data_IF_376501832424
#
_entry.id   IF_376501832424
#
_cell.length_a   1.000
_cell.length_b   1.000
_cell.length_c   1.000
_cell.angle_alpha   90.00
_cell.angle_beta   90.00
_cell.angle_gamma   90.00
#
_symmetry.space_group_name_H-M   'P 1'
#
loop_
_entity.id
_entity.type
_entity.pdbx_description
1 polymer ?
#
# COMPACT_ATOMS: atom_id res chain seq x y z
N UNK A 1 -65.96 39.32 24.14
CA UNK A 1 -64.35 40.20 25.20
C UNK A 1 -63.67 38.90 25.55
N UNK A 2 -62.11 38.74 24.94
CA UNK A 2 -61.25 37.49 25.21
C UNK A 2 -60.47 37.76 26.59
N UNK A 3 -60.26 36.70 27.42
CA UNK A 3 -59.21 36.26 27.78
C UNK A 3 -59.24 35.54 29.19
N UNK A 4 -58.72 34.11 29.02
CA UNK A 4 -57.48 33.91 30.26
C UNK A 4 -57.18 32.36 29.73
N UNK A 5 -55.84 32.22 29.62
CA UNK A 5 -54.44 31.97 30.34
C UNK A 5 -54.98 30.51 30.25
N UNK A 6 -54.30 29.19 30.06
CA UNK A 6 -52.70 28.82 31.02
C UNK A 6 -52.53 27.78 30.62
N UNK A 7 -51.37 28.11 30.21
CA UNK A 7 -50.25 26.91 30.70
C UNK A 7 -49.82 25.87 29.26
N UNK A 8 -48.75 25.59 28.93
CA UNK A 8 -48.16 24.29 28.77
C UNK A 8 -46.72 24.48 29.13
N UNK A 9 -46.67 22.96 29.73
CA UNK A 9 -44.98 22.82 30.43
C UNK A 9 -44.42 22.53 29.28
N UNK A 10 -42.98 22.87 28.99
CA UNK A 10 -42.47 21.63 28.62
C UNK A 10 -41.01 21.07 29.30
N UNK A 11 -41.20 20.08 29.13
CA UNK A 11 -40.51 19.21 29.85
C UNK A 11 -38.74 18.79 29.20
N UNK A 12 -38.01 19.36 30.20
CA UNK A 12 -36.52 19.16 29.17
C UNK A 12 -36.23 17.49 29.30
N UNK A 13 -35.72 16.87 27.95
CA UNK A 13 -35.50 15.49 27.79
C UNK A 13 -33.85 15.83 27.93
N UNK A 14 -33.52 15.47 28.64
CA UNK A 14 -31.65 15.51 29.00
C UNK A 14 -31.35 13.90 28.09
N UNK A 15 -30.64 14.15 27.03
CA UNK A 15 -30.07 12.84 26.41
C UNK A 15 -28.77 12.60 26.81
N UNK A 16 -28.44 11.37 27.80
CA UNK A 16 -27.08 10.64 28.29
C UNK A 16 -26.85 10.49 26.58
N UNK A 17 -25.61 10.93 26.28
CA UNK A 17 -24.79 10.11 25.47
C UNK A 17 -24.03 9.17 26.00
N UNK A 18 -24.21 7.66 25.44
CA UNK A 18 -23.78 6.46 26.08
C UNK A 18 -21.73 6.76 25.37
N UNK A 19 -20.90 6.86 26.22
CA UNK A 19 -19.74 6.27 26.10
C UNK A 19 -19.29 5.59 25.70
N UNK A 20 -19.44 4.85 24.08
CA UNK A 20 -18.78 3.65 24.00
C UNK A 20 -17.38 3.40 23.68
N UNK A 21 -16.39 2.72 24.78
CA UNK A 21 -14.92 2.58 24.74
C UNK A 21 -14.59 2.28 23.17
N UNK A 22 -13.71 3.06 22.51
CA UNK A 22 -13.04 2.68 21.26
C UNK A 22 -12.48 1.52 21.26
N UNK A 23 -12.64 0.15 20.93
CA UNK A 23 -11.57 -1.09 21.14
C UNK A 23 -10.83 -0.50 19.72
N UNK A 24 -9.52 0.04 20.04
CA UNK A 24 -8.60 0.16 18.99
C UNK A 24 -8.68 -1.49 18.66
N UNK A 25 -8.77 -1.79 17.12
CA UNK A 25 -8.49 -3.34 16.47
C UNK A 25 -6.36 -3.41 16.53
N UNK A 26 -6.24 -4.22 17.80
CA UNK A 26 -4.96 -4.44 17.42
C UNK A 26 -4.22 -5.54 16.36
N UNK A 27 -3.99 -4.86 15.16
CA UNK A 27 -3.41 -5.29 13.83
C UNK A 27 -2.26 -5.94 14.38
N UNK A 28 -2.62 -7.25 14.60
CA UNK A 28 -1.63 -8.40 14.66
C UNK A 28 -0.64 -8.28 13.27
N UNK A 29 0.16 -7.78 13.11
CA UNK A 29 0.48 -8.30 11.39
C UNK A 29 0.98 -9.72 11.91
N UNK A 30 0.41 -10.57 11.19
CA UNK A 30 1.01 -12.14 11.24
C UNK A 30 2.37 -11.61 9.92
N UNK A 31 3.36 -12.00 10.71
CA UNK A 31 4.71 -11.78 9.45
C UNK A 31 4.61 -12.86 8.63
N UNK A 32 3.95 -12.62 7.68
CA UNK A 32 3.80 -13.77 6.67
C UNK A 32 5.25 -13.96 5.77
N UNK A 33 6.30 -14.71 6.21
CA UNK A 33 7.18 -14.81 5.50
C UNK A 33 7.65 -15.22 4.23
N UNK A 34 7.67 -14.28 3.16
CA UNK A 34 7.40 -14.64 2.02
C UNK A 34 8.68 -14.93 1.90
N UNK A 35 8.72 -16.43 0.96
CA UNK A 35 9.85 -17.05 0.29
C UNK A 35 10.99 -15.69 -0.23
N UNK A 36 12.01 -15.92 -0.81
CA UNK A 36 12.80 -15.44 -1.58
C UNK A 36 12.67 -15.51 -3.15
N UNK A 37 12.62 -14.46 -4.06
CA UNK A 37 12.94 -14.57 -4.97
C UNK A 37 13.82 -15.51 -5.82
N UNK A 38 13.04 -16.51 -6.98
CA UNK A 38 14.36 -17.10 -7.58
C UNK A 38 14.59 -16.74 -8.31
N UNK A 39 16.01 -17.42 -8.76
CA UNK A 39 16.99 -16.68 -9.16
C UNK A 39 16.94 -16.98 -11.13
N UNK A 40 16.81 -15.72 -11.88
CA UNK A 40 15.41 -16.07 -13.46
C UNK A 40 14.21 -15.29 -13.37
N UNK A 41 13.79 -15.13 -11.86
CA UNK A 41 12.90 -13.91 -11.65
C UNK A 41 13.31 -12.10 -12.15
N UNK A 42 11.91 -12.04 -12.47
CA UNK A 42 12.00 -10.29 -13.12
C UNK A 42 11.57 -9.50 -12.06
N UNK A 43 12.20 -8.33 -11.47
CA UNK A 43 11.83 -7.00 -11.01
C UNK A 43 11.24 -5.57 -12.09
N UNK A 44 10.33 -5.24 -11.80
CA UNK A 44 10.08 -4.47 -13.01
C UNK A 44 9.67 -2.82 -12.26
N UNK A 45 10.77 -2.11 -12.39
CA UNK A 45 10.31 -1.07 -11.07
C UNK A 45 10.18 0.40 -12.01
N UNK A 46 8.87 0.85 -11.62
CA UNK A 46 8.25 2.41 -12.27
C UNK A 46 8.90 3.42 -11.97
N UNK A 47 9.90 3.71 -13.23
CA UNK A 47 11.12 5.44 -12.85
C UNK A 47 10.10 6.81 -13.71
N UNK A 48 8.88 6.60 -14.01
CA UNK A 48 8.63 7.05 -14.68
C UNK A 48 8.07 8.51 -13.66
N UNK A 49 7.38 9.74 -14.46
CA UNK A 49 7.09 11.53 -13.58
C UNK A 49 6.78 11.02 -11.97
N UNK A 50 5.68 9.98 -11.83
CA UNK A 50 4.50 10.02 -10.58
C UNK A 50 5.62 9.27 -9.67
N UNK A 51 5.88 7.88 -10.04
CA UNK A 51 6.88 7.11 -9.36
C UNK A 51 8.10 7.90 -8.65
N UNK A 52 8.91 8.46 -9.91
CA UNK A 52 10.15 9.21 -9.50
C UNK A 52 10.00 10.14 -8.28
N UNK A 53 8.73 10.98 -9.10
CA UNK A 53 8.42 11.93 -7.42
C UNK A 53 7.99 11.72 -6.21
N UNK A 54 8.15 10.58 -5.82
CA UNK A 54 7.37 9.68 -4.99
C UNK A 54 8.38 8.66 -4.45
N UNK A 55 9.54 8.64 -5.04
CA UNK A 55 10.52 8.07 -4.34
C UNK A 55 11.33 6.62 -5.10
N UNK A 56 10.44 6.29 -6.24
CA UNK A 56 11.20 5.68 -7.18
C UNK A 56 12.43 5.25 -7.47
N UNK A 57 12.96 6.69 -7.72
CA UNK A 57 14.52 6.95 -8.23
C UNK A 57 15.53 6.28 -7.02
N UNK A 58 14.98 6.40 -5.83
CA UNK A 58 15.59 6.05 -5.00
C UNK A 58 15.85 5.10 -4.64
N UNK A 59 14.92 4.05 -5.13
CA UNK A 59 14.57 2.60 -4.65
C UNK A 59 15.32 1.85 -5.36
N UNK A 60 15.40 2.44 -7.06
CA UNK A 60 16.00 1.56 -8.01
C UNK A 60 17.62 0.86 -7.65
N UNK A 61 18.28 2.11 -6.89
CA UNK A 61 20.09 1.46 -6.52
C UNK A 61 19.69 0.01 -5.89
N UNK A 62 18.93 0.11 -4.67
CA UNK A 62 18.60 -1.07 -3.71
C UNK A 62 18.28 -2.04 -4.29
N UNK A 63 17.10 -1.89 -5.10
CA UNK A 63 16.46 -3.20 -5.78
C UNK A 63 17.98 -3.91 -7.15
N UNK A 64 18.52 -2.72 -7.42
CA UNK A 64 19.86 -3.56 -8.86
C UNK A 64 21.08 -4.23 -7.35
N UNK A 65 21.09 -3.66 -6.33
CA UNK A 65 22.07 -4.11 -5.28
C UNK A 65 21.95 -5.20 -5.07
N UNK A 66 20.66 -5.43 -4.20
CA UNK A 66 19.84 -7.14 -3.44
C UNK A 66 19.69 -7.83 -5.05
N UNK A 67 18.93 -7.56 -5.74
CA UNK A 67 18.45 -8.69 -6.58
C UNK A 67 19.28 -9.27 -7.49
N UNK A 68 20.83 -8.49 -7.55
CA UNK A 68 21.92 -9.05 -8.21
C UNK A 68 22.29 -10.08 -7.72
N UNK A 69 22.29 -10.35 -6.37
CA UNK A 69 22.53 -11.40 -5.24
C UNK A 69 21.96 -12.77 -5.74
N UNK A 70 21.08 -12.24 -5.82
CA UNK A 70 19.80 -13.55 -5.82
C UNK A 70 19.75 -13.59 -7.84
N UNK A 71 20.36 -13.38 -8.40
CA UNK A 71 20.48 -13.57 -10.17
C UNK A 71 18.87 -13.54 -10.67
N UNK A 72 18.23 -11.97 -9.71
CA UNK A 72 16.96 -11.53 -10.05
C UNK A 72 17.10 -10.31 -11.04
N UNK A 73 17.17 -10.20 -12.27
CA UNK A 73 16.98 -9.02 -13.24
C UNK A 73 15.72 -8.25 -12.87
N UNK A 74 16.53 -6.55 -12.73
CA UNK A 74 15.51 -5.49 -12.42
C UNK A 74 15.55 -4.49 -13.89
N UNK A 75 14.32 -4.77 -13.97
CA UNK A 75 14.33 -3.67 -15.35
C UNK A 75 13.52 -2.63 -15.23
N UNK A 76 13.37 -1.32 -15.78
CA UNK A 76 12.82 -0.19 -15.49
C UNK A 76 11.65 0.45 -16.82
N UNK A 77 10.88 0.61 -16.06
CA UNK A 77 9.52 1.37 -17.10
C UNK A 77 9.16 2.27 -16.47
N UNK A 78 8.47 3.29 -17.43
CA UNK A 78 7.64 4.75 -17.02
C UNK A 78 6.55 4.32 -16.34
N UNK A 79 5.63 3.36 -16.66
CA UNK A 79 4.47 3.22 -15.73
C UNK A 79 4.52 1.41 -16.28
N UNK A 80 4.06 0.93 -15.04
CA UNK A 80 3.27 -0.43 -14.85
C UNK A 80 1.97 -0.19 -14.97
N UNK A 81 1.47 -1.60 -15.70
CA UNK A 81 -0.20 -1.62 -15.97
C UNK A 81 -0.51 -0.60 -16.57
N UNK A 82 -0.03 0.01 -17.56
CA UNK A 82 -0.43 1.18 -18.73
C UNK A 82 -0.53 2.91 -17.35
N UNK A 83 -0.32 3.04 -16.75
CA UNK A 83 -0.42 3.92 -15.02
C UNK A 83 -1.67 3.91 -14.30
N UNK A 84 -2.18 2.66 -14.68
CA UNK A 84 -3.74 2.39 -13.84
C UNK A 84 -3.30 2.56 -12.58
N UNK A 85 -2.21 2.17 -12.08
CA UNK A 85 -2.11 2.31 -10.51
C UNK A 85 -1.08 3.68 -10.22
N UNK A 86 -1.01 4.38 -10.75
CA UNK A 86 0.33 5.63 -10.74
C UNK A 86 -0.05 6.16 -9.49
N UNK A 87 -1.30 6.41 -9.08
CA UNK A 87 -2.02 7.53 -7.88
C UNK A 87 -1.19 6.76 -6.26
N UNK A 88 -0.48 5.50 -6.77
CA UNK A 88 0.21 4.23 -5.37
C UNK A 88 1.14 4.65 -5.73
N UNK A 89 1.85 5.04 -6.55
CA UNK A 89 3.50 4.63 -6.62
C UNK A 89 4.66 5.29 -5.72
N UNK A 90 5.86 4.76 -5.39
CA UNK A 90 6.87 3.98 -6.15
C UNK A 90 5.71 2.12 -6.70
N UNK A 91 5.59 1.78 -7.42
CA UNK A 91 4.95 0.60 -7.78
C UNK A 91 6.33 -0.27 -8.56
N UNK A 92 6.18 -1.65 -8.19
CA UNK A 92 6.74 -2.85 -8.84
C UNK A 92 6.01 -3.69 -9.04
N UNK A 93 6.37 -4.31 -10.22
CA UNK A 93 6.05 -5.89 -11.02
C UNK A 93 6.22 -6.96 -10.65
N UNK A 94 6.40 -7.56 -10.36
CA UNK A 94 6.81 -9.29 -9.98
C UNK A 94 6.25 -9.93 -10.73
N UNK A 95 7.27 -10.89 -11.93
CA UNK A 95 7.87 -12.00 -12.39
C UNK A 95 8.36 -12.95 -12.04
N UNK A 96 7.38 -14.21 -11.48
CA UNK A 96 8.39 -15.09 -11.35
C UNK A 96 8.92 -16.06 -12.15
N UNK A 97 9.99 -16.63 -12.40
CA UNK A 97 10.23 -17.87 -12.82
C UNK A 97 9.62 -18.58 -13.66
N UNK A 98 9.35 -18.75 -14.97
CA UNK A 98 8.63 -19.74 -15.62
C UNK A 98 6.84 -18.80 -15.91
N UNK A 99 6.77 -17.97 -15.42
CA UNK A 99 5.42 -17.24 -15.22
C UNK A 99 5.23 -16.19 -16.55
N UNK A 100 4.52 -16.61 -17.09
CA UNK A 100 4.27 -16.21 -18.89
C UNK A 100 2.84 -15.39 -18.57
N UNK A 101 2.48 -15.11 -17.97
CA UNK A 101 1.36 -14.73 -17.53
C UNK A 101 0.51 -13.46 -18.05
N UNK A 102 -0.31 -13.44 -18.37
CA UNK A 102 -1.08 -11.29 -18.84
C UNK A 102 -1.41 -10.74 -17.32
N UNK A 103 -1.10 -11.45 -16.20
CA UNK A 103 -1.31 -10.84 -14.99
C UNK A 103 -0.10 -10.89 -14.04
N UNK A 104 0.71 -10.01 -14.14
CA UNK A 104 1.92 -10.13 -12.70
C UNK A 104 1.71 -9.72 -11.72
N UNK A 105 1.82 -9.94 -10.57
CA UNK A 105 1.89 -8.77 -9.17
C UNK A 105 2.16 -7.28 -9.49
N UNK A 106 1.71 -6.46 -8.81
CA UNK A 106 2.14 -5.35 -8.91
C UNK A 106 2.45 -5.02 -7.06
N UNK A 107 2.92 -4.45 -6.98
CA UNK A 107 3.14 -4.09 -5.41
C UNK A 107 3.34 -2.37 -5.36
N UNK A 108 2.85 -1.62 -4.97
CA UNK A 108 2.69 -0.42 -4.56
C UNK A 108 3.36 0.28 -3.14
N UNK A 109 3.65 1.79 -3.20
CA UNK A 109 3.98 2.30 -2.30
C UNK A 109 5.31 2.25 -1.90
N UNK A 110 6.35 1.31 -2.36
CA UNK A 110 8.03 0.74 -2.44
C UNK A 110 8.31 2.18 -1.86
N UNK A 111 8.90 2.33 -1.13
CA UNK A 111 9.54 3.86 -0.38
C UNK A 111 10.51 3.24 0.27
N UNK A 112 11.12 2.10 0.87
CA UNK A 112 12.02 2.23 2.06
C UNK A 112 12.92 0.94 1.67
N UNK A 113 13.64 0.45 2.34
CA UNK A 113 14.96 -0.68 1.54
C UNK A 113 13.67 -1.82 2.18
N UNK A 114 13.46 -1.66 3.38
CA UNK A 114 12.25 -2.88 4.14
C UNK A 114 11.12 -3.03 3.12
N UNK A 115 11.13 -2.24 2.31
CA UNK A 115 9.31 -2.26 1.62
C UNK A 115 10.27 -3.37 0.42
N UNK A 116 11.55 -2.99 -0.17
CA UNK A 116 12.29 -3.78 -1.13
C UNK A 116 12.46 -4.91 -1.03
N UNK A 117 13.18 -5.10 0.25
CA UNK A 117 13.42 -6.35 0.81
C UNK A 117 12.15 -7.50 0.77
N UNK A 118 11.04 -6.84 1.44
CA UNK A 118 9.44 -7.38 1.26
C UNK A 118 9.15 -8.22 0.35
N UNK A 119 9.78 -7.04 -0.91
CA UNK A 119 9.15 -7.38 -2.84
C UNK A 119 10.01 -8.71 -3.19
N UNK A 120 11.12 -8.57 -2.82
CA UNK A 120 12.36 -9.47 -2.96
C UNK A 120 12.17 -10.94 -2.25
N UNK A 121 11.03 -11.06 -1.10
CA UNK A 121 11.17 -11.91 -0.01
C UNK A 121 12.09 -12.40 0.61
N UNK A 122 13.08 -11.23 1.37
CA UNK A 122 14.33 -11.40 2.04
C UNK A 122 13.66 -10.96 3.42
N UNK A 123 12.67 -10.67 4.06
CA UNK A 123 12.02 -10.69 5.50
C UNK A 123 12.18 -11.55 6.71
#
# INVERSE_FOLDING_TARGET
MKSSLLISSVAILAQSEAFLPNATPKHTQTHLQAEPLESGSKVIVCTGPTCGRSGGKKMLPIFQELAQEMGVTVETISCVSECAECGMGPNVEVRKKGDDGPFYPIKNNIKTEEDVKAVLGLS
#
